data_IF_591187071020
#
_entry.id   IF_591187071020
#
_cell.length_a   1.000
_cell.length_b   1.000
_cell.length_c   1.000
_cell.angle_alpha   90.00
_cell.angle_beta   90.00
_cell.angle_gamma   90.00
#
_symmetry.space_group_name_H-M   'P 1'
#
loop_
_entity.id
_entity.type
_entity.pdbx_description
1 polymer ?
#
# COMPACT_ATOMS: atom_id res chain seq x y z
N UNK A 1 59.62 30.59 4.54
CA UNK A 1 60.24 31.52 3.32
C UNK A 1 59.61 31.26 1.82
N UNK A 2 59.44 32.20 0.93
CA UNK A 2 58.43 32.26 -0.08
C UNK A 2 57.42 32.77 0.11
N UNK A 3 56.91 34.08 -0.04
CA UNK A 3 55.48 34.41 -0.49
C UNK A 3 55.48 34.25 -1.99
N UNK A 4 54.60 34.73 -2.82
CA UNK A 4 54.64 34.61 -4.20
C UNK A 4 52.84 35.63 -4.01
N UNK A 5 53.14 36.81 -4.17
CA UNK A 5 52.30 37.38 -4.99
C UNK A 5 51.75 37.61 -6.42
N UNK A 6 50.78 37.02 -6.98
CA UNK A 6 50.91 37.57 -8.88
C UNK A 6 49.51 38.52 -8.56
N UNK A 7 49.58 39.57 -9.30
CA UNK A 7 48.77 40.84 -9.53
C UNK A 7 47.52 41.03 -10.47
N UNK A 8 46.49 41.51 -9.98
CA UNK A 8 45.19 42.18 -10.73
C UNK A 8 45.45 42.24 -12.03
N UNK A 9 44.49 41.67 -13.22
CA UNK A 9 44.07 42.40 -14.31
C UNK A 9 42.45 42.52 -14.48
N UNK A 10 42.75 44.46 -14.27
CA UNK A 10 41.24 44.66 -14.49
C UNK A 10 41.37 44.93 -16.36
N UNK A 11 39.72 44.35 -16.86
CA UNK A 11 38.90 44.87 -18.29
C UNK A 11 37.44 45.57 -17.49
N UNK A 12 37.53 47.03 -17.74
CA UNK A 12 36.49 47.23 -17.80
C UNK A 12 36.30 47.73 -19.37
N UNK A 13 34.89 47.20 -19.87
CA UNK A 13 34.21 47.23 -20.93
C UNK A 13 32.96 48.01 -20.90
N UNK A 14 32.60 49.31 -20.77
CA UNK A 14 31.11 50.17 -20.81
C UNK A 14 30.29 50.20 -22.25
N UNK A 15 29.54 50.47 -22.25
CA UNK A 15 28.04 50.93 -23.09
C UNK A 15 26.87 49.84 -23.64
N UNK A 16 26.07 50.20 -23.31
CA UNK A 16 24.97 49.92 -24.41
C UNK A 16 23.29 50.17 -23.02
N UNK A 17 23.48 51.02 -22.75
CA UNK A 17 21.84 51.57 -21.95
C UNK A 17 20.96 51.98 -23.37
N UNK A 18 19.95 51.07 -24.28
CA UNK A 18 18.34 51.21 -24.05
C UNK A 18 17.46 50.73 -23.60
N UNK A 19 17.09 52.31 -23.00
CA UNK A 19 15.79 52.63 -22.27
C UNK A 19 14.39 51.52 -23.35
N UNK A 20 14.14 50.39 -22.94
CA UNK A 20 12.17 50.17 -22.93
C UNK A 20 11.39 50.79 -21.50
N UNK A 21 10.45 51.29 -22.05
CA UNK A 21 9.26 51.76 -20.95
C UNK A 21 8.45 50.16 -20.29
N UNK A 22 8.24 50.06 -19.46
CA UNK A 22 7.19 49.34 -19.20
C UNK A 22 6.03 49.66 -19.37
N UNK A 23 4.81 48.46 -19.84
CA UNK A 23 3.52 49.07 -20.02
C UNK A 23 2.75 49.01 -18.67
N UNK A 24 1.60 49.71 -18.82
CA UNK A 24 0.84 50.00 -17.52
C UNK A 24 0.31 48.89 -17.29
N UNK A 25 0.33 48.62 -15.66
CA UNK A 25 -0.55 47.54 -15.15
C UNK A 25 -1.74 48.00 -14.95
N UNK A 26 -2.70 46.70 -15.71
CA UNK A 26 -4.58 46.47 -15.94
C UNK A 26 -4.37 45.38 -14.33
N UNK A 27 -5.26 46.26 -13.84
CA UNK A 27 -5.89 45.94 -12.42
C UNK A 27 -6.63 44.35 -12.75
N UNK A 28 -5.98 43.64 -12.25
CA UNK A 28 -6.78 41.92 -12.02
C UNK A 28 -7.62 42.16 -11.20
N UNK A 29 -8.74 41.83 -11.49
CA UNK A 29 -9.62 41.70 -10.56
C UNK A 29 -9.34 40.24 -9.43
N UNK A 30 -9.68 40.03 -8.74
CA UNK A 30 -9.39 38.57 -7.79
C UNK A 30 -10.03 37.50 -7.75
N UNK A 31 -9.32 36.23 -8.52
CA UNK A 31 -9.46 35.17 -8.94
C UNK A 31 -10.38 34.50 -7.70
N UNK A 32 -11.45 34.28 -8.14
CA UNK A 32 -12.14 33.12 -6.96
C UNK A 32 -11.35 31.92 -6.95
N UNK A 33 -11.48 31.01 -5.78
CA UNK A 33 -10.86 30.45 -5.40
C UNK A 33 -11.12 28.67 -6.61
N UNK A 34 -10.90 28.39 -7.42
CA UNK A 34 -11.03 27.29 -8.02
C UNK A 34 -11.23 26.38 -7.52
N UNK A 35 -12.47 25.68 -8.24
CA UNK A 35 -12.78 24.29 -7.86
C UNK A 35 -11.63 22.74 -8.30
N UNK A 36 -11.58 22.22 -7.27
CA UNK A 36 -10.50 21.37 -7.68
C UNK A 36 -11.15 20.10 -9.10
N UNK A 37 -10.32 20.47 -9.87
CA UNK A 37 -10.65 19.98 -11.72
C UNK A 37 -10.59 18.61 -11.00
N UNK A 38 -11.52 17.39 -11.28
CA UNK A 38 -11.31 16.43 -11.52
C UNK A 38 -10.76 16.22 -12.78
N UNK A 39 -9.14 15.53 -12.72
CA UNK A 39 -8.52 15.07 -13.79
C UNK A 39 -8.94 13.82 -14.79
N UNK A 40 -9.51 14.60 -16.23
CA UNK A 40 -9.58 13.51 -16.90
C UNK A 40 -8.63 12.49 -18.07
N UNK A 41 -8.39 11.42 -18.12
CA UNK A 41 -7.49 10.70 -18.66
C UNK A 41 -8.00 10.62 -20.05
N UNK A 42 -7.62 10.69 -21.16
CA UNK A 42 -7.89 9.95 -22.62
C UNK A 42 -7.70 8.79 -22.69
N UNK A 43 -7.84 8.01 -23.55
CA UNK A 43 -7.94 6.47 -23.68
C UNK A 43 -6.46 6.75 -24.37
N UNK A 44 -5.39 5.63 -23.57
CA UNK A 44 -4.66 5.25 -23.79
C UNK A 44 -2.99 6.03 -23.49
N UNK A 45 -3.85 7.30 -22.70
CA UNK A 45 -2.37 8.17 -21.87
C UNK A 45 -2.15 7.08 -20.53
N UNK A 46 -0.88 7.85 -20.03
CA UNK A 46 -0.50 7.89 -18.45
C UNK A 46 -1.12 8.80 -17.61
N UNK A 47 -2.04 8.23 -16.36
CA UNK A 47 -2.46 8.88 -15.49
C UNK A 47 -1.45 9.23 -14.58
N UNK A 48 -1.48 10.43 -13.89
CA UNK A 48 -0.45 10.85 -13.16
C UNK A 48 -1.22 11.03 -11.65
N UNK A 49 -0.83 10.36 -10.68
CA UNK A 49 -0.84 10.27 -9.40
C UNK A 49 0.30 10.54 -8.93
N UNK A 50 0.17 12.03 -8.06
CA UNK A 50 0.73 12.31 -7.10
C UNK A 50 0.76 11.99 -5.34
N UNK A 51 1.38 11.29 -4.49
CA UNK A 51 0.82 10.67 -2.98
C UNK A 51 2.22 11.50 -2.41
N UNK A 52 1.30 12.64 -1.34
CA UNK A 52 2.06 13.18 -0.58
C UNK A 52 1.35 12.52 1.33
N UNK A 53 2.26 12.86 1.99
CA UNK A 53 1.61 12.45 3.64
C UNK A 53 0.27 12.40 4.03
N UNK A 54 -0.30 13.09 3.34
CA UNK A 54 -1.97 13.38 3.32
C UNK A 54 -3.25 13.05 2.61
N UNK A 55 -2.83 13.07 1.52
CA UNK A 55 -3.79 12.92 0.42
C UNK A 55 -2.82 12.42 -0.85
N UNK A 56 -3.82 11.84 -1.90
CA UNK A 56 -3.59 12.24 -2.93
C UNK A 56 -3.88 13.13 -4.41
N UNK A 57 -3.10 13.51 -4.90
CA UNK A 57 -3.50 14.10 -6.11
C UNK A 57 -3.34 14.06 -7.87
N UNK A 58 -4.31 14.05 -8.12
CA UNK A 58 -5.64 14.42 -7.61
C UNK A 58 -6.08 13.10 -6.78
N UNK A 59 -7.39 14.05 -5.37
CA UNK A 59 -7.71 13.07 -5.08
C UNK A 59 -9.14 12.62 -5.89
N UNK A 60 -9.42 13.05 -7.30
CA UNK A 60 -10.36 12.43 -8.36
C UNK A 60 -9.88 12.49 -8.98
N UNK A 61 -10.18 10.77 -10.19
CA UNK A 61 -9.83 10.59 -11.02
C UNK A 61 -11.13 9.97 -12.53
N UNK A 62 -11.09 10.71 -13.22
CA UNK A 62 -11.85 9.71 -14.31
C UNK A 62 -11.27 9.12 -15.40
N UNK A 63 -11.70 7.75 -15.48
CA UNK A 63 -10.53 7.36 -16.87
C UNK A 63 -11.55 6.71 -17.51
N UNK A 64 -11.45 5.96 -18.65
CA UNK A 64 -12.02 4.96 -19.60
C UNK A 64 -12.03 3.48 -19.42
N UNK A 65 -12.83 2.55 -19.61
CA UNK A 65 -12.63 1.36 -19.36
C UNK A 65 -11.21 0.62 -20.08
N UNK A 66 -10.63 -0.15 -19.57
CA UNK A 66 -9.90 -1.06 -20.67
C UNK A 66 -8.42 -0.96 -19.82
N UNK A 67 -7.48 -1.15 -20.30
CA UNK A 67 -6.12 -0.76 -20.05
C UNK A 67 -5.93 0.58 -19.47
N UNK A 68 -5.63 0.66 -18.05
CA UNK A 68 -5.10 1.91 -17.92
C UNK A 68 -3.94 1.71 -17.26
N UNK A 69 -2.60 2.96 -17.85
CA UNK A 69 -1.30 3.14 -17.21
C UNK A 69 -1.25 4.24 -15.76
N UNK A 70 -1.25 3.81 -14.94
CA UNK A 70 -1.07 4.60 -14.10
C UNK A 70 0.51 5.04 -13.64
N UNK A 71 0.96 6.25 -13.09
CA UNK A 71 2.39 6.55 -12.79
C UNK A 71 1.99 7.39 -11.27
N UNK A 72 2.46 6.53 -10.57
CA UNK A 72 2.74 6.75 -9.25
C UNK A 72 3.81 7.28 -8.64
N UNK A 73 3.78 8.92 -8.28
CA UNK A 73 4.56 9.65 -7.40
C UNK A 73 5.09 9.37 -5.89
N UNK A 74 5.67 9.13 -5.37
CA UNK A 74 5.80 9.53 -3.74
C UNK A 74 6.49 10.56 -3.82
N UNK A 75 5.43 11.76 -3.18
CA UNK A 75 5.83 12.72 -2.70
C UNK A 75 6.02 12.93 -0.97
N UNK A 76 5.54 11.95 -0.55
CA UNK A 76 5.74 11.92 0.91
C UNK A 76 7.30 11.32 1.84
N UNK A 77 7.10 11.53 3.09
CA UNK A 77 8.80 11.23 3.08
C UNK A 77 8.77 9.98 4.31
N UNK A 78 7.98 9.29 3.62
CA UNK A 78 8.31 7.53 3.60
C UNK A 78 8.02 7.16 2.48
N UNK A 79 8.45 5.00 2.38
CA UNK A 79 7.64 4.23 1.86
C UNK A 79 6.34 4.15 1.73
N UNK A 80 5.67 4.15 0.84
CA UNK A 80 3.93 4.49 0.80
C UNK A 80 3.86 2.79 -0.37
N UNK A 81 2.22 2.76 -0.39
CA UNK A 81 1.71 1.52 -0.97
C UNK A 81 0.52 2.76 -1.46
N UNK A 82 -0.04 2.61 -2.97
CA UNK A 82 -1.10 2.86 -3.60
C UNK A 82 -1.60 1.69 -4.03
N UNK A 83 -2.91 1.39 -3.76
CA UNK A 83 -4.34 0.52 -4.16
C UNK A 83 -5.38 1.23 -5.26
N UNK A 84 -5.70 0.75 -6.15
CA UNK A 84 -7.27 0.75 -6.53
C UNK A 84 -7.90 -0.21 -5.70
N UNK A 85 -9.49 0.19 -5.10
CA UNK A 85 -10.04 -0.48 -4.88
C UNK A 85 -11.69 -0.50 -5.02
N UNK A 86 -12.40 -2.11 -5.05
CA UNK A 86 -13.64 -2.12 -5.67
C UNK A 86 -14.51 -2.64 -4.12
N UNK A 87 -14.73 -1.72 -3.15
CA UNK A 87 -15.30 -2.33 -1.93
C UNK A 87 -14.01 -2.52 -1.25
N UNK A 88 -14.44 -3.67 -0.71
CA UNK A 88 -13.43 -3.98 0.12
C UNK A 88 -12.47 -4.85 -0.81
N UNK A 89 -12.54 -5.64 -1.86
CA UNK A 89 -11.60 -5.89 -2.59
C UNK A 89 -10.26 -4.70 -3.22
N UNK A 90 -9.15 -5.40 -3.16
CA UNK A 90 -7.79 -4.77 -3.92
C UNK A 90 -7.95 -5.14 -5.41
N UNK A 91 -8.15 -4.04 -6.23
CA UNK A 91 -7.94 -4.38 -7.58
C UNK A 91 -6.58 -4.58 -8.29
N UNK A 92 -5.78 -3.59 -8.15
CA UNK A 92 -4.81 -3.90 -7.94
C UNK A 92 -3.96 -2.51 -7.59
N UNK A 93 -2.19 -3.10 -7.12
CA UNK A 93 -1.51 -2.45 -5.91
C UNK A 93 -0.28 -2.18 -6.48
N UNK A 94 0.51 -0.90 -6.19
CA UNK A 94 2.19 -1.34 -6.10
C UNK A 94 2.56 -0.91 -4.75
N UNK A 95 3.59 -1.48 -4.61
CA UNK A 95 4.24 -1.02 -2.86
C UNK A 95 5.69 -0.79 -2.61
N UNK A 96 5.90 -0.80 -1.70
CA UNK A 96 7.50 -0.05 -1.46
C UNK A 96 7.77 1.21 -2.39
N UNK A 97 7.09 2.34 -2.80
CA UNK A 97 7.15 3.46 -3.37
C UNK A 97 7.90 4.34 -2.52
N UNK A 98 9.55 3.95 -2.69
CA UNK A 98 10.46 4.86 -1.84
C UNK A 98 10.15 6.35 -2.06
N UNK A 99 9.89 7.35 -0.94
CA UNK A 99 10.43 8.99 -1.00
C UNK A 99 10.66 9.47 -2.56
N UNK A 100 9.78 10.69 -3.12
CA UNK A 100 10.58 11.07 -4.52
C UNK A 100 10.90 10.38 -5.74
N UNK A 101 10.91 9.02 -5.30
CA UNK A 101 10.74 8.12 -6.72
C UNK A 101 8.97 8.15 -7.22
N UNK A 102 9.07 6.83 -8.20
CA UNK A 102 7.83 6.97 -8.88
C UNK A 102 7.89 5.31 -9.31
N UNK A 103 6.90 4.94 -9.62
CA UNK A 103 6.82 3.26 -9.79
C UNK A 103 5.27 3.76 -10.97
N UNK A 104 4.74 2.73 -12.08
CA UNK A 104 4.01 2.76 -12.83
C UNK A 104 3.46 1.24 -12.90
N UNK A 105 1.56 1.52 -12.49
CA UNK A 105 1.21 0.69 -12.33
C UNK A 105 0.37 0.30 -14.19
N UNK A 106 -0.11 -1.14 -14.53
CA UNK A 106 -0.89 -1.21 -15.56
C UNK A 106 -1.69 -1.84 -15.08
N UNK A 107 -3.10 -1.70 -15.01
CA UNK A 107 -4.43 -2.21 -14.79
C UNK A 107 -5.55 -2.08 -15.53
N UNK A 108 -5.90 -3.48 -15.72
CA UNK A 108 -7.38 -3.04 -16.79
C UNK A 108 -8.95 -2.95 -15.80
N UNK A 109 -9.19 -2.31 -16.40
CA UNK A 109 -10.50 -1.41 -15.36
C UNK A 109 -11.42 -1.42 -16.16
N UNK A 110 -12.84 -2.01 -15.20
CA UNK A 110 -14.09 -2.36 -16.00
C UNK A 110 -15.22 -1.20 -15.47
N UNK A 111 -16.21 -0.66 -16.34
CA UNK A 111 -16.46 0.27 -15.80
C UNK A 111 -17.33 0.63 -14.35
N UNK A 112 -17.38 1.78 -13.99
CA UNK A 112 -17.74 1.35 -12.28
C UNK A 112 -17.09 2.38 -11.46
N UNK A 113 -17.43 2.67 -10.48
CA UNK A 113 -16.85 3.62 -9.02
C UNK A 113 -15.90 2.83 -8.25
N UNK A 114 -14.68 3.21 -7.79
CA UNK A 114 -13.46 2.56 -7.46
C UNK A 114 -12.68 3.99 -6.74
N UNK A 115 -11.75 3.35 -5.32
CA UNK A 115 -11.40 4.05 -4.58
C UNK A 115 -10.24 4.11 -4.79
N UNK A 116 -9.21 4.88 -4.37
CA UNK A 116 -7.52 4.56 -4.35
C UNK A 116 -6.87 5.01 -3.14
N UNK A 117 -6.43 4.72 -2.31
CA UNK A 117 -5.37 4.97 -0.94
C UNK A 117 -4.26 5.60 -1.51
N UNK A 118 -4.34 6.58 -0.57
CA UNK A 118 -3.52 8.10 -0.44
C UNK A 118 -2.67 7.75 0.55
N UNK A 119 -1.36 6.57 0.43
CA UNK A 119 -0.55 6.42 1.57
C UNK A 119 -0.97 5.98 3.10
N UNK A 120 -0.85 6.65 4.19
CA UNK A 120 -1.27 6.06 5.46
C UNK A 120 -2.45 5.28 5.61
N UNK A 121 -2.69 4.22 5.97
CA UNK A 121 -4.65 3.92 6.36
C UNK A 121 -5.17 4.71 6.90
N UNK A 122 -4.91 5.60 7.58
CA UNK A 122 -5.72 6.51 8.15
C UNK A 122 -6.11 8.23 6.89
N UNK A 123 -5.74 7.78 5.62
CA UNK A 123 -5.77 9.21 5.04
C UNK A 123 -6.76 9.06 4.13
N UNK A 124 -7.36 9.87 3.95
CA UNK A 124 -9.00 9.94 3.01
C UNK A 124 -8.47 9.03 1.59
N UNK A 125 -9.31 8.21 1.84
CA UNK A 125 -8.85 7.64 0.19
C UNK A 125 -9.69 8.55 -0.86
N UNK A 126 -9.11 8.35 -2.15
CA UNK A 126 -9.56 9.17 -3.32
C UNK A 126 -10.80 8.81 -4.01
N UNK A 127 -11.28 9.14 -5.26
CA UNK A 127 -11.97 8.59 -6.06
C UNK A 127 -11.64 8.40 -7.39
N UNK A 128 -12.09 6.73 -8.04
CA UNK A 128 -11.77 6.63 -9.12
C UNK A 128 -12.73 6.66 -10.00
N UNK A 129 -12.93 7.33 -10.99
CA UNK A 129 -14.76 6.83 -11.96
C UNK A 129 -14.19 6.72 -13.33
N UNK A 130 -14.68 4.97 -13.29
CA UNK A 130 -14.02 3.94 -14.72
C UNK A 130 -15.00 4.57 -15.86
N UNK A 131 -14.87 5.17 -16.76
CA UNK A 131 -16.37 5.29 -17.67
C UNK A 131 -16.22 4.29 -18.73
N UNK A 132 -17.66 4.11 -19.33
CA UNK A 132 -17.88 2.76 -20.32
C UNK A 132 -17.12 3.63 -21.72
N UNK A 133 -16.10 3.06 -22.32
CA UNK A 133 -15.40 2.70 -23.07
C UNK A 133 -15.82 1.91 -24.71
N UNK A 134 -16.41 1.11 -24.16
CA UNK A 134 -16.90 -0.13 -25.07
C UNK A 134 -16.05 -1.24 -25.22
N UNK A 135 -15.20 -1.37 -23.98
CA UNK A 135 -14.46 -2.52 -24.00
C UNK A 135 -14.86 -3.55 -22.94
N UNK A 136 -14.26 -4.82 -23.98
CA UNK A 136 -15.09 -5.87 -23.56
C UNK A 136 -13.49 -6.53 -22.99
N UNK A 137 -13.44 -6.92 -21.92
CA UNK A 137 -13.46 -8.30 -21.40
C UNK A 137 -13.28 -9.32 -22.29
N UNK A 138 -12.48 -9.76 -23.17
CA UNK A 138 -12.45 -11.17 -23.78
C UNK A 138 -11.42 -12.01 -23.00
N UNK A 139 -11.23 -12.33 -21.88
CA UNK A 139 -10.35 -13.11 -21.34
C UNK A 139 -10.22 -14.13 -22.30
N UNK A 140 -8.89 -14.88 -22.55
CA UNK A 140 -8.57 -15.95 -23.21
C UNK A 140 -9.00 -17.15 -22.29
N UNK A 141 -11.01 -17.63 -22.54
CA UNK A 141 -11.59 -19.19 -21.91
C UNK A 141 -10.46 -20.15 -22.28
N UNK A 142 -9.49 -20.70 -23.03
CA UNK A 142 -9.10 -21.60 -23.35
C UNK A 142 -7.97 -21.87 -22.24
N UNK A 143 -7.77 -20.78 -21.66
CA UNK A 143 -6.61 -20.76 -20.54
C UNK A 143 -7.58 -20.96 -19.11
N UNK A 144 -8.58 -20.00 -19.22
CA UNK A 144 -9.10 -20.35 -17.89
C UNK A 144 -9.58 -22.01 -17.56
N UNK A 145 -10.11 -22.96 -18.58
CA UNK A 145 -10.02 -23.76 -18.29
C UNK A 145 -9.00 -24.87 -17.78
N UNK A 146 -7.52 -24.89 -18.77
CA UNK A 146 -6.56 -25.06 -17.85
C UNK A 146 -5.86 -24.76 -16.65
N UNK A 147 -6.35 -23.74 -16.70
CA UNK A 147 -6.10 -22.93 -14.94
C UNK A 147 -7.28 -23.40 -13.64
N UNK A 148 -8.72 -24.51 -14.28
CA UNK A 148 -9.61 -24.36 -13.53
C UNK A 148 -9.41 -25.13 -12.50
N UNK A 149 -8.03 -26.64 -12.28
CA UNK A 149 -7.81 -27.83 -11.55
C UNK A 149 -6.74 -26.38 -10.15
N UNK A 150 -5.64 -26.06 -11.08
CA UNK A 150 -4.76 -25.82 -10.53
C UNK A 150 -5.54 -24.64 -9.47
N UNK A 151 -6.20 -23.57 -9.81
CA UNK A 151 -6.82 -22.89 -8.69
C UNK A 151 -7.76 -23.61 -7.91
N UNK A 152 -8.75 -24.57 -7.96
CA UNK A 152 -9.30 -25.30 -7.16
C UNK A 152 -8.35 -26.10 -6.13
N UNK A 153 -7.51 -26.79 -6.26
CA UNK A 153 -5.85 -27.25 -5.51
C UNK A 153 -5.49 -26.14 -4.26
N UNK A 154 -5.30 -24.40 -5.26
CA UNK A 154 -4.71 -23.79 -4.22
C UNK A 154 -5.89 -23.44 -3.67
N UNK A 155 -7.35 -23.02 -3.62
CA UNK A 155 -8.10 -23.10 -2.79
C UNK A 155 -8.25 -23.60 -1.78
N UNK A 156 -7.94 -25.13 -2.26
CA UNK A 156 -8.35 -25.81 -0.95
C UNK A 156 -6.59 -25.36 -0.11
N UNK A 157 -5.85 -25.49 -0.47
CA UNK A 157 -4.53 -25.03 -0.07
C UNK A 157 -4.93 -24.02 1.06
N UNK A 158 -5.00 -22.87 0.29
CA UNK A 158 -5.55 -21.44 1.20
C UNK A 158 -6.44 -21.61 2.45
N UNK A 159 -7.63 -22.37 2.16
CA UNK A 159 -8.63 -22.53 2.69
C UNK A 159 -8.38 -23.49 4.12
N UNK A 160 -7.57 -24.65 3.77
CA UNK A 160 -6.53 -25.09 5.02
C UNK A 160 -5.54 -24.24 5.58
N UNK A 161 -4.68 -23.43 4.98
CA UNK A 161 -3.67 -22.68 5.71
C UNK A 161 -4.47 -21.78 6.85
N UNK A 162 -5.67 -20.96 6.29
CA UNK A 162 -6.88 -20.02 6.83
C UNK A 162 -7.06 -20.67 8.29
N UNK A 163 -7.52 -21.90 7.81
CA UNK A 163 -8.13 -22.68 9.39
C UNK A 163 -6.75 -22.76 10.39
N UNK A 164 -5.81 -23.02 10.16
CA UNK A 164 -4.53 -23.30 10.90
C UNK A 164 -4.34 -21.59 11.04
N UNK A 165 -4.39 -21.09 10.48
CA UNK A 165 -4.44 -19.75 11.41
C UNK A 165 -5.16 -18.85 12.37
N UNK A 166 -6.33 -19.50 12.25
CA UNK A 166 -7.86 -19.01 13.30
C UNK A 166 -7.11 -19.83 14.67
N UNK A 167 -6.68 -21.70 14.33
CA UNK A 167 -6.63 -22.24 15.47
C UNK A 167 -4.91 -22.03 16.24
N UNK A 168 -4.08 -21.45 15.44
CA UNK A 168 -2.64 -20.51 16.07
C UNK A 168 -3.14 -19.37 16.39
N UNK A 169 -3.88 -18.33 15.54
CA UNK A 169 -3.88 -17.02 16.48
C UNK A 169 -4.42 -17.19 17.67
N UNK A 170 -5.27 -18.42 17.99
CA UNK A 170 -6.62 -18.74 19.38
C UNK A 170 -5.48 -18.90 20.32
N UNK A 171 -4.44 -19.61 20.27
CA UNK A 171 -3.82 -20.17 21.07
C UNK A 171 -2.61 -18.87 21.46
N UNK A 172 -2.26 -18.39 20.64
CA UNK A 172 -1.03 -16.99 20.83
C UNK A 172 -2.14 -16.25 21.67
N UNK A 173 -3.17 -15.51 21.00
CA UNK A 173 -3.51 -14.44 21.75
C UNK A 173 -4.68 -14.82 23.26
N UNK A 174 -4.70 -15.88 23.38
CA UNK A 174 -4.96 -16.41 24.46
C UNK A 174 -4.03 -16.69 25.80
N UNK A 175 -2.57 -16.97 25.31
CA UNK A 175 -1.03 -16.74 26.09
C UNK A 175 -1.21 -15.05 26.45
N UNK A 176 -1.19 -14.21 25.21
CA UNK A 176 -1.17 -12.84 25.58
C UNK A 176 -2.42 -12.04 26.50
N UNK A 177 -3.33 -12.62 26.62
CA UNK A 177 -4.95 -12.32 27.31
C UNK A 177 -4.18 -12.70 28.74
N UNK A 178 -4.06 -14.36 29.56
CA UNK A 178 -3.41 -14.74 30.24
C UNK A 178 -2.11 -14.09 31.11
N UNK A 179 -1.52 -13.19 30.02
CA UNK A 179 0.04 -12.50 30.64
C UNK A 179 1.00 -13.29 30.34
N UNK A 180 1.05 -14.48 30.01
CA UNK A 180 2.02 -15.45 29.83
C UNK A 180 3.08 -15.29 28.50
N UNK A 181 3.85 -14.11 29.04
CA UNK A 181 4.59 -13.12 27.66
C UNK A 181 5.54 -14.37 27.06
N UNK A 182 6.02 -15.36 27.69
CA UNK A 182 7.29 -16.56 27.02
C UNK A 182 6.42 -17.47 26.50
N UNK A 183 5.46 -17.61 26.73
CA UNK A 183 4.37 -18.96 26.22
C UNK A 183 3.87 -17.97 24.56
N UNK A 184 3.43 -16.75 24.98
CA UNK A 184 2.68 -15.93 23.54
C UNK A 184 4.32 -15.66 22.74
N UNK A 185 5.41 -15.46 23.14
CA UNK A 185 6.94 -15.67 22.29
C UNK A 185 6.93 -16.54 21.44
N UNK A 186 6.67 -18.10 22.20
CA UNK A 186 7.14 -19.29 21.49
C UNK A 186 6.19 -19.65 20.46
N UNK A 187 4.61 -19.01 19.96
CA UNK A 187 3.47 -19.02 19.84
C UNK A 187 3.39 -18.33 18.37
N UNK A 188 4.27 -17.25 18.35
CA UNK A 188 3.97 -15.74 17.60
C UNK A 188 4.53 -16.39 16.15
N UNK A 189 5.71 -16.67 16.10
CA UNK A 189 6.09 -17.63 14.80
C UNK A 189 5.68 -18.52 14.03
N UNK A 190 4.81 -19.53 14.67
CA UNK A 190 4.32 -20.39 14.58
C UNK A 190 2.50 -20.29 13.86
N UNK A 191 2.07 -18.80 14.72
CA UNK A 191 0.90 -17.99 14.09
C UNK A 191 1.06 -17.84 12.64
N UNK A 192 1.68 -16.78 12.31
CA UNK A 192 2.28 -15.43 11.33
C UNK A 192 2.64 -16.62 10.62
N UNK A 193 3.70 -17.74 10.73
CA UNK A 193 3.26 -18.60 8.85
C UNK A 193 2.72 -19.27 8.29
N UNK A 194 1.32 -18.86 8.95
CA UNK A 194 0.32 -19.49 8.09
C UNK A 194 -0.27 -18.46 7.74
N UNK A 195 -0.39 -17.05 8.36
CA UNK A 195 -0.55 -15.77 7.49
C UNK A 195 0.32 -15.69 6.41
N UNK A 196 1.28 -15.29 6.41
CA UNK A 196 2.33 -15.26 5.55
C UNK A 196 2.24 -16.81 3.96
N UNK A 197 1.75 -17.85 4.40
CA UNK A 197 1.23 -18.53 3.40
C UNK A 197 0.45 -18.14 2.63
N UNK A 198 -0.93 -17.31 3.19
CA UNK A 198 -2.16 -17.10 2.44
C UNK A 198 -2.11 -15.25 2.11
N UNK A 199 -1.20 -14.73 2.21
CA UNK A 199 -0.90 -12.79 2.47
C UNK A 199 -1.13 -12.91 0.73
N UNK A 200 -0.88 -13.44 -0.12
CA UNK A 200 -1.49 -13.06 -1.50
C UNK A 200 -2.83 -13.19 -1.47
N UNK A 201 -3.09 -14.05 -0.68
CA UNK A 201 -4.75 -13.80 -1.09
C UNK A 201 -5.49 -12.72 0.05
N UNK A 202 -4.98 -12.52 1.47
CA UNK A 202 -5.61 -11.39 2.15
C UNK A 202 -4.71 -10.79 1.94
N UNK A 203 -3.91 -9.68 1.14
CA UNK A 203 -3.73 -8.43 0.57
C UNK A 203 -5.04 -8.25 -0.24
N UNK A 204 -5.82 -8.87 -0.68
CA UNK A 204 -6.80 -8.98 -1.17
C UNK A 204 -7.72 -7.80 -0.67
N UNK A 205 -8.03 -8.11 0.61
CA UNK A 205 -9.04 -7.60 1.41
C UNK A 205 -8.17 -6.64 2.41
N UNK A 206 -8.33 -5.48 1.86
CA UNK A 206 -7.81 -4.27 2.34
C UNK A 206 -8.52 -3.59 3.59
N UNK A 207 -8.89 -4.13 4.41
CA UNK A 207 -9.48 -3.48 5.57
C UNK A 207 -8.68 -4.55 6.15
N UNK A 208 -9.08 -5.87 6.40
CA UNK A 208 -9.04 -7.69 7.25
C UNK A 208 -6.50 -7.23 7.51
N UNK A 209 -6.41 -7.17 5.64
CA UNK A 209 -4.88 -7.48 6.02
C UNK A 209 -4.41 -6.43 6.75
N UNK A 210 -4.13 -5.26 6.48
CA UNK A 210 -3.72 -3.89 7.33
C UNK A 210 -4.10 -4.17 8.81
N UNK A 211 -5.51 -4.66 9.24
CA UNK A 211 -5.74 -4.61 10.61
C UNK A 211 -5.21 -5.78 10.92
N UNK A 212 -4.77 -7.11 10.44
CA UNK A 212 -4.01 -8.09 10.79
C UNK A 212 -2.43 -7.70 10.96
N UNK A 213 -1.90 -7.48 9.78
CA UNK A 213 -0.75 -7.34 9.75
C UNK A 213 0.46 -6.02 9.17
N UNK A 214 -0.87 -4.68 9.44
CA UNK A 214 0.34 -3.13 9.16
C UNK A 214 1.19 -3.36 10.39
N UNK A 215 2.30 -2.69 9.54
CA UNK A 215 3.36 -2.23 10.35
C UNK A 215 3.58 -0.73 10.73
N UNK A 216 4.43 -0.69 12.21
CA UNK A 216 4.61 0.85 12.56
C UNK A 216 4.28 2.00 11.78
N UNK A 217 5.52 1.52 10.44
CA UNK A 217 5.49 2.86 9.30
C UNK A 217 4.84 3.04 8.90
N UNK A 218 2.93 2.30 8.52
CA UNK A 218 1.84 2.70 8.02
C UNK A 218 0.96 3.58 8.68
N UNK A 219 1.64 3.79 9.80
CA UNK A 219 0.68 4.66 10.85
C UNK A 219 1.27 6.48 10.79
N UNK A 220 0.64 7.32 11.38
CA UNK A 220 1.12 8.69 11.29
C UNK A 220 1.81 8.56 12.58
N UNK A 221 1.79 8.15 13.35
CA UNK A 221 2.40 8.13 15.32
C UNK A 221 2.65 7.32 15.63
N UNK A 222 3.56 6.10 14.25
CA UNK A 222 3.53 4.49 14.48
C UNK A 222 3.34 3.79 15.53
N UNK A 223 4.18 3.32 16.46
CA UNK A 223 3.86 2.27 17.96
C UNK A 223 2.42 3.21 18.83
N UNK A 224 2.29 4.50 18.77
CA UNK A 224 1.68 5.27 19.48
C UNK A 224 0.04 5.62 19.18
N UNK A 225 0.06 4.92 18.21
CA UNK A 225 -1.25 5.50 16.64
C UNK A 225 -1.83 4.18 17.25
N UNK A 226 -3.24 4.69 17.23
CA UNK A 226 -4.47 3.73 18.17
C UNK A 226 -5.11 2.78 16.88
N UNK A 227 -5.05 3.21 15.49
CA UNK A 227 -5.08 2.37 14.41
C UNK A 227 -4.09 1.27 14.47
N UNK A 228 -2.68 1.36 14.98
CA UNK A 228 -1.95 0.33 15.11
C UNK A 228 -2.21 -1.22 15.82
N UNK A 229 -2.97 -2.19 14.96
CA UNK A 229 -3.09 -3.34 15.62
C UNK A 229 -2.53 -4.44 14.95
N UNK A 230 -3.27 -6.01 15.54
CA UNK A 230 -2.59 -7.05 14.68
C UNK A 230 -1.00 -7.73 15.17
N UNK A 231 -0.74 -8.55 14.49
CA UNK A 231 0.24 -8.97 15.38
C UNK A 231 1.67 -8.10 15.14
N UNK A 232 1.81 -7.25 15.21
CA UNK A 232 3.28 -6.53 14.88
C UNK A 232 3.05 -5.26 16.08
N UNK A 233 2.00 -5.03 16.51
CA UNK A 233 1.42 -4.47 17.26
C UNK A 233 1.70 -5.21 18.78
N UNK A 234 1.13 -6.26 18.78
CA UNK A 234 1.35 -7.49 19.79
C UNK A 234 2.72 -7.96 20.17
N UNK A 235 3.69 -8.15 18.98
CA UNK A 235 5.18 -8.20 18.43
C UNK A 235 5.51 -7.11 19.16
N UNK A 236 5.46 -6.13 19.24
CA UNK A 236 6.20 -4.69 19.87
C UNK A 236 6.09 -4.75 21.87
N UNK A 237 4.27 -5.32 21.91
CA UNK A 237 4.09 -5.18 23.11
C UNK A 237 4.98 -6.29 24.26
N UNK A 238 5.18 -7.34 23.00
CA UNK A 238 5.88 -8.38 23.79
C UNK A 238 7.69 -8.82 24.20
N UNK A 239 8.04 -8.10 22.59
CA UNK A 239 9.43 -8.08 22.81
C UNK A 239 10.25 -6.96 23.29
N UNK A 240 9.99 -5.31 23.06
CA UNK A 240 9.52 -4.15 23.67
C UNK A 240 9.71 -3.89 24.81
N UNK A 241 8.01 -3.83 24.88
CA UNK A 241 7.80 -3.17 26.34
C UNK A 241 7.52 -4.39 26.88
N UNK A 242 7.69 -5.30 26.58
CA UNK A 242 7.89 -6.86 27.67
C UNK A 242 6.61 -7.10 28.77
N UNK A 243 5.43 -6.00 28.53
CA UNK A 243 4.20 -6.55 29.24
C UNK A 243 3.75 -6.00 27.87
N UNK A 244 2.35 -7.21 28.24
CA UNK A 244 1.33 -7.22 27.41
C UNK A 244 -0.09 -6.74 28.10
N UNK A 245 -0.18 -5.84 29.44
CA UNK A 245 -1.28 -5.87 30.03
C UNK A 245 -2.37 -4.75 28.68
N UNK A 246 -2.09 -3.87 28.02
CA UNK A 246 -2.28 -2.85 27.44
C UNK A 246 -2.38 -3.07 25.93
N UNK A 247 -2.62 -4.47 25.59
CA UNK A 247 -2.51 -5.19 23.91
C UNK A 247 -3.64 -6.51 24.59
N UNK A 248 -4.34 -6.36 25.11
CA UNK A 248 -5.35 -7.87 25.75
C UNK A 248 -6.57 -7.19 24.42
N UNK A 249 -6.85 -6.08 24.74
CA UNK A 249 -8.19 -5.50 23.67
C UNK A 249 -7.84 -5.90 22.12
N UNK A 250 -6.24 -6.15 21.70
CA UNK A 250 -6.09 -5.82 20.69
C UNK A 250 -6.02 -7.14 19.96
N UNK A 251 -5.33 -8.43 21.14
CA UNK A 251 -5.77 -9.48 20.61
C UNK A 251 -7.39 -10.42 20.83
N UNK A 252 -7.81 -9.59 21.40
CA UNK A 252 -9.14 -9.74 20.82
C UNK A 252 -9.87 -9.34 19.59
N UNK A 253 -8.95 -8.17 19.38
CA UNK A 253 -9.27 -7.93 17.58
C UNK A 253 -8.61 -8.23 16.76
N UNK A 254 -7.54 -8.85 16.80
CA UNK A 254 -6.88 -10.14 16.06
C UNK A 254 -7.48 -10.97 15.74
N UNK A 255 -8.03 -11.81 16.87
CA UNK A 255 -8.18 -13.06 16.88
C UNK A 255 -9.86 -12.90 16.01
N UNK A 256 -10.91 -11.97 16.13
CA UNK A 256 -11.60 -11.30 15.41
C UNK A 256 -11.38 -11.51 14.03
N UNK A 257 -10.81 -10.73 13.41
CA UNK A 257 -10.21 -9.93 11.96
C UNK A 257 -9.97 -11.43 11.43
N UNK A 258 -9.13 -12.24 12.28
CA UNK A 258 -8.41 -13.42 11.71
C UNK A 258 -9.62 -14.73 11.40
N UNK A 259 -10.70 -15.01 12.38
CA UNK A 259 -12.38 -14.86 11.60
C UNK A 259 -12.72 -14.71 10.58
N UNK A 260 -12.44 -13.68 10.76
CA UNK A 260 -13.26 -12.73 9.11
C UNK A 260 -12.93 -12.90 7.96
N UNK A 261 -11.47 -13.05 7.94
CA UNK A 261 -10.48 -13.07 6.83
C UNK A 261 -10.77 -15.22 6.21
N UNK A 262 -11.02 -15.56 7.19
CA UNK A 262 -10.80 -16.74 6.65
C UNK A 262 -12.53 -17.39 6.23
N UNK A 263 -13.88 -16.35 6.79
CA UNK A 263 -14.51 -16.47 5.99
C UNK A 263 -14.63 -15.73 4.94
N UNK A 264 -14.28 -14.67 4.70
CA UNK A 264 -14.08 -14.17 3.40
C UNK A 264 -13.51 -14.90 2.55
N UNK A 265 -12.19 -15.80 2.77
CA UNK A 265 -11.52 -16.54 2.26
C UNK A 265 -12.61 -17.77 1.53
N UNK A 266 -13.42 -18.27 2.37
CA UNK A 266 -13.92 -19.35 2.37
C UNK A 266 -15.16 -18.84 0.83
N UNK A 267 -15.64 -17.83 1.19
CA UNK A 267 -16.64 -17.02 0.29
C UNK A 267 -15.75 -16.82 -0.91
N UNK A 268 -14.65 -16.51 -1.17
CA UNK A 268 -14.03 -16.43 -2.21
C UNK A 268 -13.69 -17.02 -3.73
N UNK A 269 -14.01 -16.66 -4.79
CA UNK A 269 -14.15 -17.09 -5.88
C UNK A 269 -12.51 -16.69 -6.27
N UNK A 270 -11.48 -17.11 -6.69
CA UNK A 270 -10.05 -17.68 -6.93
C UNK A 270 -10.06 -17.28 -8.30
N UNK A 271 -9.95 -15.58 -8.75
CA UNK A 271 -10.08 -15.39 -10.41
C UNK A 271 -8.17 -15.67 -10.69
N UNK A 272 -7.87 -16.09 -11.70
CA UNK A 272 -6.68 -16.29 -11.86
C UNK A 272 -5.75 -15.08 -12.36
N UNK A 273 -5.96 -14.24 -12.70
CA UNK A 273 -5.16 -13.04 -12.49
C UNK A 273 -4.78 -12.80 -11.25
N UNK A 274 -5.45 -12.57 -10.03
CA UNK A 274 -5.66 -12.28 -9.06
C UNK A 274 -4.66 -13.61 -8.04
N UNK A 275 -4.95 -14.85 -8.58
CA UNK A 275 -3.62 -15.37 -7.83
C UNK A 275 -2.71 -15.24 -8.64
N UNK A 276 -2.42 -15.23 -9.57
CA UNK A 276 -0.90 -15.19 -10.60
C UNK A 276 -0.22 -13.40 -9.83
N UNK A 277 -1.20 -12.46 -10.47
CA UNK A 277 -0.63 -11.22 -9.66
C UNK A 277 -0.28 -10.82 -8.52
N UNK A 278 -0.72 -11.78 -6.86
CA UNK A 278 -0.24 -11.37 -5.98
C UNK A 278 0.57 -12.43 -5.51
N UNK A 279 1.03 -13.75 -6.52
CA UNK A 279 2.42 -14.12 -6.00
C UNK A 279 3.54 -13.23 -6.91
N UNK A 280 3.33 -12.12 -7.79
CA UNK A 280 4.25 -11.82 -8.17
C UNK A 280 4.09 -10.55 -7.66
N UNK A 281 3.64 -10.21 -6.61
CA UNK A 281 3.28 -8.69 -5.56
C UNK A 281 4.47 -9.55 -4.47
N UNK A 282 4.23 -10.20 -4.32
CA UNK A 282 5.22 -11.41 -3.00
C UNK A 282 6.37 -11.57 -3.24
N UNK A 283 6.85 -12.07 -4.27
CA UNK A 283 8.18 -11.89 -5.12
C UNK A 283 8.60 -10.68 -5.06
N UNK A 284 7.81 -9.35 -5.29
CA UNK A 284 8.66 -7.92 -5.50
C UNK A 284 8.60 -7.34 -3.87
N UNK A 285 7.71 -7.66 -2.74
CA UNK A 285 7.85 -7.31 -1.57
C UNK A 285 9.24 -8.12 -0.98
N UNK A 286 9.52 -9.64 -1.31
CA UNK A 286 10.39 -10.20 -0.52
C UNK A 286 12.22 -9.70 -0.71
N UNK A 287 11.78 -9.42 -2.41
CA UNK A 287 13.38 -9.02 -2.99
C UNK A 287 13.28 -7.42 -2.39
N UNK A 288 12.38 -6.71 -2.16
CA UNK A 288 12.22 -5.08 -1.71
C UNK A 288 12.53 -4.86 0.17
N UNK A 289 11.94 -5.81 0.78
CA UNK A 289 11.64 -5.39 2.33
C UNK A 289 11.93 -6.65 3.37
N UNK A 290 11.42 -7.81 2.91
CA UNK A 290 11.24 -9.29 3.82
C UNK A 290 12.51 -9.66 4.06
N UNK A 291 13.74 -9.89 2.74
CA UNK A 291 15.21 -10.26 2.72
C UNK A 291 15.49 -8.86 4.15
N UNK A 292 15.33 -7.77 4.17
CA UNK A 292 15.73 -6.76 5.13
C UNK A 292 15.51 -7.18 6.99
N UNK A 293 14.96 -8.29 6.91
CA UNK A 293 14.12 -8.78 8.32
C UNK A 293 13.23 -7.60 8.74
N UNK A 294 12.53 -6.87 7.84
CA UNK A 294 12.09 -6.03 8.20
C UNK A 294 10.90 -6.10 8.87
N UNK A 295 9.98 -7.49 8.26
CA UNK A 295 8.86 -8.01 8.51
C UNK A 295 8.27 -8.56 10.23
N UNK A 296 9.05 -9.09 10.54
CA UNK A 296 9.10 -9.48 12.18
C UNK A 296 10.15 -8.41 12.92
N UNK A 297 9.72 -7.38 12.88
CA UNK A 297 11.08 -5.83 13.42
C UNK A 297 11.50 -6.11 14.10
N UNK A 298 10.63 -6.74 15.37
CA UNK A 298 11.20 -6.79 16.96
C UNK A 298 11.93 -7.82 17.69
N UNK A 299 10.90 -9.29 16.98
CA UNK A 299 11.45 -10.24 17.32
C UNK A 299 12.46 -11.32 16.06
N UNK A 300 12.70 -10.94 15.33
CA UNK A 300 13.61 -11.37 13.35
C UNK A 300 13.04 -12.78 13.98
N UNK A 301 11.90 -12.98 13.87
CA UNK A 301 11.10 -14.56 13.64
C UNK A 301 10.99 -15.06 12.23
N UNK A 302 11.22 -13.88 11.03
CA UNK A 302 11.54 -14.23 9.81
C UNK A 302 12.70 -14.26 9.65
N UNK A 303 13.62 -14.17 10.01
CA UNK A 303 15.48 -14.45 9.88
C UNK A 303 15.51 -15.89 10.63
N UNK A 304 14.91 -16.46 10.67
CA UNK A 304 14.86 -17.92 11.72
C UNK A 304 14.47 -19.52 11.35
#
# INVERSE_FOLDING_TARGET
>A
MKKLNITALSVMLALGLTACQPPEAEKSAPAASGASGASSANAGGTVNVGVNDTACEPMELTVPSGQVVFNIKNNSGRKLEWEILKGVMVVDERENIAPGLSDKMTVTLLPGEYEMTCGLLTNPRGKLVVTDSGFKDTGNEADLEKLAKPLADYKVYVQGEAKELVAKTKAFTDAVKAGDIEKAKSLFADARTHYERIEPIAELFNELDPAIDAREDDFKDKTEDAAFTGFHRIEHALWVKKDVSGVKDIADKLMKDVEALQKEIDALSFPPNKVVGGAAVLIEEVAGSKISGEEDRYSHTDLS
#
